data_IF_000855513874
#
_entry.id   IF_000855513874
#
_cell.length_a   1.000
_cell.length_b   1.000
_cell.length_c   1.000
_cell.angle_alpha   90.00
_cell.angle_beta   90.00
_cell.angle_gamma   90.00
#
_symmetry.space_group_name_H-M   'P 1'
#
loop_
_entity.id
_entity.type
_entity.pdbx_description
1 polymer ?
#
# COMPACT_ATOMS: atom_id res chain seq x y z
N UNK A 1 -56.50 8.48 42.09
CA UNK A 1 -55.42 8.00 41.34
C UNK A 1 -54.69 9.58 40.54
N UNK A 2 -53.20 9.93 40.55
CA UNK A 2 -52.70 11.10 40.56
C UNK A 2 -52.09 10.88 38.94
N UNK A 3 -52.29 12.29 38.06
CA UNK A 3 -52.04 12.48 37.17
C UNK A 3 -50.34 12.50 36.96
N UNK A 4 -49.86 12.21 38.05
CA UNK A 4 -48.02 11.87 37.67
C UNK A 4 -47.47 10.78 37.54
N UNK A 5 -48.97 9.42 37.73
CA UNK A 5 -48.27 8.29 37.17
C UNK A 5 -48.38 8.34 35.26
N UNK A 6 -49.34 8.94 35.12
CA UNK A 6 -49.51 9.21 33.51
C UNK A 6 -48.16 9.44 32.82
N UNK A 7 -47.35 10.73 33.60
CA UNK A 7 -46.79 11.53 33.04
C UNK A 7 -45.28 10.81 32.79
N UNK A 8 -45.30 9.84 33.66
CA UNK A 8 -43.85 8.63 34.04
C UNK A 8 -43.84 7.89 33.01
N UNK A 9 -45.58 7.06 32.62
CA UNK A 9 -45.12 6.47 31.34
C UNK A 9 -45.10 7.17 30.05
N UNK A 10 -45.70 8.48 29.94
CA UNK A 10 -45.34 8.78 28.82
C UNK A 10 -43.85 9.07 28.18
N UNK A 11 -42.75 9.71 29.72
CA UNK A 11 -41.12 9.49 29.17
C UNK A 11 -40.70 8.60 28.92
N UNK A 12 -41.47 7.33 29.23
CA UNK A 12 -40.38 6.34 29.44
C UNK A 12 -40.79 5.40 27.51
N UNK A 13 -42.00 6.01 26.44
CA UNK A 13 -42.47 5.47 25.75
C UNK A 13 -41.39 6.29 24.70
N UNK A 14 -41.05 7.13 25.07
CA UNK A 14 -40.48 8.20 23.75
C UNK A 14 -38.82 7.86 23.61
N UNK A 15 -38.20 6.51 24.66
CA UNK A 15 -36.78 5.99 24.15
C UNK A 15 -37.39 5.50 23.63
N UNK A 16 -37.68 5.88 22.21
CA UNK A 16 -37.51 5.00 20.76
C UNK A 16 -36.28 5.55 20.43
N UNK A 17 -35.85 3.60 20.17
CA UNK A 17 -34.55 3.28 19.35
C UNK A 17 -34.07 4.58 19.08
N UNK A 18 -33.02 4.96 19.84
CA UNK A 18 -31.77 5.35 19.27
C UNK A 18 -31.10 4.66 17.84
N UNK A 19 -31.16 4.80 17.12
CA UNK A 19 -30.85 4.18 15.93
C UNK A 19 -29.22 4.59 15.94
N UNK A 20 -28.55 3.95 17.06
CA UNK A 20 -27.27 4.10 16.60
C UNK A 20 -26.60 4.36 15.52
N UNK A 21 -26.61 5.58 15.54
CA UNK A 21 -25.43 6.43 13.93
C UNK A 21 -24.54 5.96 14.27
N UNK A 22 -24.16 5.29 15.13
CA UNK A 22 -22.53 4.59 15.24
C UNK A 22 -22.93 2.80 14.76
N UNK A 23 -24.01 2.36 13.90
CA UNK A 23 -24.17 0.88 13.33
C UNK A 23 -24.53 1.47 12.13
N UNK A 24 -24.17 2.37 11.33
CA UNK A 24 -24.51 2.62 9.89
C UNK A 24 -23.26 1.32 9.21
N UNK A 25 -23.19 0.43 9.52
CA UNK A 25 -23.21 -0.77 8.75
C UNK A 25 -23.73 -0.73 7.35
N UNK A 26 -22.88 -0.24 6.49
CA UNK A 26 -23.29 0.09 5.30
C UNK A 26 -22.72 -1.45 4.51
N UNK A 27 -23.53 -1.97 4.42
CA UNK A 27 -23.61 -4.08 4.34
C UNK A 27 -23.31 -3.74 2.66
N UNK A 28 -22.03 -4.27 1.88
CA UNK A 28 -21.42 -4.29 0.90
C UNK A 28 -21.92 -5.03 0.24
N UNK A 29 -22.77 -5.21 -1.28
CA UNK A 29 -22.83 -5.90 -1.62
C UNK A 29 -21.31 -7.22 -2.04
N UNK A 30 -22.14 -7.98 -2.28
CA UNK A 30 -21.11 -9.61 -2.95
C UNK A 30 -20.54 -8.34 -4.11
N UNK A 31 -21.03 -7.95 -5.23
CA UNK A 31 -20.70 -7.30 -6.39
C UNK A 31 -19.45 -6.53 -6.17
N UNK A 32 -19.63 -5.30 -4.84
CA UNK A 32 -18.69 -4.90 -4.59
C UNK A 32 -17.36 -5.23 -4.06
N UNK A 33 -18.30 -6.56 -3.35
CA UNK A 33 -16.57 -7.02 -2.17
C UNK A 33 -15.96 -7.63 -3.32
N UNK A 34 -16.47 -8.49 -4.89
CA UNK A 34 -15.59 -8.37 -6.00
C UNK A 34 -15.06 -7.70 -6.42
N UNK A 35 -15.52 -6.43 -6.79
CA UNK A 35 -14.46 -5.33 -7.02
C UNK A 35 -13.04 -5.15 -6.74
N UNK A 36 -13.54 -5.40 -5.05
CA UNK A 36 -12.28 -4.82 -4.41
C UNK A 36 -11.48 -5.75 -4.56
N UNK A 37 -11.56 -7.04 -4.24
CA UNK A 37 -10.67 -8.23 -4.40
C UNK A 37 -10.45 -8.14 -6.07
N UNK A 38 -11.00 -7.82 -6.89
CA UNK A 38 -10.27 -7.55 -8.40
C UNK A 38 -9.13 -6.87 -8.23
N UNK A 39 -9.56 -5.71 -7.80
CA UNK A 39 -8.33 -4.48 -7.74
C UNK A 39 -7.42 -4.88 -6.45
N UNK A 40 -7.32 -5.73 -5.39
CA UNK A 40 -6.52 -5.68 -4.81
C UNK A 40 -5.42 -7.27 -5.58
N UNK A 41 -6.33 -7.86 -6.14
CA UNK A 41 -5.29 -9.00 -6.85
C UNK A 41 -4.59 -8.43 -7.80
N UNK A 42 -4.84 -7.58 -8.42
CA UNK A 42 -4.21 -6.80 -9.73
C UNK A 42 -3.11 -5.72 -9.23
N UNK A 43 -3.36 -5.33 -7.96
CA UNK A 43 -2.58 -4.70 -7.56
C UNK A 43 -1.31 -5.59 -6.28
N UNK A 44 -1.64 -6.51 -6.16
CA UNK A 44 -0.83 -7.57 -5.75
C UNK A 44 0.19 -7.96 -6.42
N UNK A 45 -0.17 -8.22 -7.85
CA UNK A 45 0.40 -8.50 -8.24
C UNK A 45 1.68 -7.72 -9.42
N UNK A 46 1.09 -6.83 -9.57
CA UNK A 46 2.25 -5.31 -9.50
C UNK A 46 3.03 -4.86 -8.46
N UNK A 47 2.83 -5.21 -6.98
CA UNK A 47 3.62 -4.89 -6.05
C UNK A 47 4.72 -5.98 -6.13
N UNK A 48 4.17 -7.29 -6.58
CA UNK A 48 5.13 -8.69 -6.59
C UNK A 48 6.05 -8.64 -7.33
N UNK A 49 5.76 -7.65 -8.65
CA UNK A 49 6.85 -7.49 -9.64
C UNK A 49 7.53 -6.94 -9.44
N UNK A 50 7.27 -5.41 -9.26
CA UNK A 50 7.99 -4.44 -8.70
C UNK A 50 9.26 -4.88 -7.34
N UNK A 51 8.53 -5.37 -6.74
CA UNK A 51 9.46 -6.14 -5.54
C UNK A 51 10.78 -7.25 -6.12
N UNK A 52 10.18 -8.04 -7.21
CA UNK A 52 11.09 -8.63 -7.55
C UNK A 52 12.11 -8.17 -8.43
N UNK A 53 12.18 -6.80 -9.10
CA UNK A 53 13.09 -6.38 -9.63
C UNK A 53 13.69 -5.42 -8.73
N UNK A 54 13.06 -5.21 -8.09
CA UNK A 54 13.80 -4.27 -6.82
C UNK A 54 15.06 -5.20 -6.05
N UNK A 55 14.70 -6.12 -5.68
CA UNK A 55 15.27 -7.48 -5.52
C UNK A 55 16.56 -7.94 -6.36
N UNK A 56 16.48 -8.27 -7.49
CA UNK A 56 17.45 -8.73 -8.34
C UNK A 56 18.37 -7.65 -9.28
N UNK A 57 17.85 -6.43 -8.60
CA UNK A 57 18.83 -5.09 -9.28
C UNK A 57 19.74 -5.13 -7.60
N UNK A 58 18.79 -5.43 -6.70
CA UNK A 58 19.97 -4.99 -5.28
C UNK A 58 20.63 -6.67 -5.20
N UNK A 59 20.20 -7.42 -5.33
CA UNK A 59 21.02 -8.93 -5.66
C UNK A 59 22.58 -8.61 -6.61
N UNK A 60 22.56 -7.89 -7.27
CA UNK A 60 23.73 -7.19 -8.52
C UNK A 60 25.00 -7.09 -7.51
N UNK A 61 24.51 -6.02 -6.94
CA UNK A 61 25.78 -5.67 -5.21
C UNK A 61 27.01 -6.88 -4.84
N UNK A 62 26.13 -7.45 -3.76
CA UNK A 62 26.86 -8.95 -3.59
C UNK A 62 27.17 -9.95 -4.58
N UNK A 63 26.70 -10.03 -5.79
CA UNK A 63 26.97 -10.82 -6.52
C UNK A 63 28.23 -9.94 -7.33
N UNK A 64 28.25 -8.85 -7.80
CA UNK A 64 29.70 -8.37 -8.21
C UNK A 64 30.63 -7.98 -7.00
N UNK A 65 30.26 -8.06 -5.76
CA UNK A 65 31.20 -7.80 -4.63
C UNK A 65 32.11 -9.22 -4.15
N UNK A 66 30.94 -10.52 -4.72
CA UNK A 66 31.67 -11.61 -4.91
C UNK A 66 32.49 -12.04 -5.73
N UNK A 67 32.80 -11.49 -6.68
CA UNK A 67 33.40 -11.90 -8.37
C UNK A 67 34.05 -10.64 -8.73
N UNK A 68 34.34 -9.73 -8.11
CA UNK A 68 35.53 -8.45 -8.83
C UNK A 68 35.99 -7.99 -7.42
N UNK A 69 36.74 -8.32 -7.46
CA UNK A 69 38.25 -7.41 -6.28
C UNK A 69 37.97 -5.97 -7.00
N UNK A 70 38.26 -4.99 -8.10
CA UNK A 70 37.83 -3.95 -8.43
C UNK A 70 36.83 -3.63 -7.92
N UNK A 71 35.76 -3.96 -7.80
CA UNK A 71 34.46 -3.45 -7.68
C UNK A 71 34.15 -2.98 -5.99
N UNK A 72 34.83 -3.79 -5.09
CA UNK A 72 34.85 -3.81 -3.58
C UNK A 72 36.00 -2.91 -3.15
N UNK A 73 37.46 -3.77 -3.36
CA UNK A 73 38.53 -3.86 -2.64
C UNK A 73 39.76 -3.02 -3.64
N UNK A 74 39.32 -1.94 -4.13
CA UNK A 74 39.89 -0.74 -4.47
C UNK A 74 39.14 0.47 -4.48
N UNK A 75 40.24 1.79 -3.44
CA UNK A 75 39.10 2.77 -3.12
C UNK A 75 39.36 3.66 -4.60
N UNK A 76 39.02 4.32 -4.64
CA UNK A 76 38.31 5.02 -5.56
C UNK A 76 38.48 6.66 -5.09
N UNK A 77 37.52 7.38 -5.34
CA UNK A 77 37.21 9.19 -4.28
C UNK A 77 36.75 9.27 -3.23
N UNK A 78 37.62 9.93 -2.52
CA UNK A 78 37.77 10.37 -0.84
C UNK A 78 37.96 8.85 0.06
N UNK A 79 38.64 7.94 -0.73
CA UNK A 79 38.69 6.86 -0.46
C UNK A 79 37.91 5.35 0.15
N UNK A 80 36.47 5.44 -0.52
CA UNK A 80 35.30 5.06 -0.78
C UNK A 80 35.71 4.46 -2.22
N UNK A 81 35.24 2.76 -1.63
CA UNK A 81 35.39 1.73 -2.72
C UNK A 81 33.73 2.52 -4.01
N UNK A 82 34.25 1.78 -5.68
CA UNK A 82 33.21 1.65 -6.54
C UNK A 82 32.10 1.21 -5.68
N UNK A 83 31.50 -0.26 -5.05
CA UNK A 83 30.68 -0.19 -4.85
C UNK A 83 29.58 0.53 -4.08
N UNK A 84 30.71 1.06 -3.25
CA UNK A 84 30.41 2.50 -1.98
C UNK A 84 29.52 3.42 -2.47
N UNK A 85 30.16 3.80 -3.74
CA UNK A 85 29.59 4.95 -4.84
C UNK A 85 28.03 4.48 -5.72
N UNK A 86 28.08 3.07 -5.79
CA UNK A 86 27.36 2.90 -7.04
C UNK A 86 26.06 2.35 -6.22
N UNK A 87 26.23 1.88 -5.02
CA UNK A 87 25.17 2.17 -4.16
C UNK A 87 24.49 2.74 -3.28
N UNK A 88 24.83 3.75 -3.18
CA UNK A 88 24.92 5.08 -2.71
C UNK A 88 24.28 6.04 -4.09
N UNK A 89 24.05 5.47 -5.09
CA UNK A 89 23.88 6.76 -6.21
C UNK A 89 22.36 5.59 -6.60
N UNK A 90 22.85 4.60 -7.10
CA UNK A 90 21.79 3.48 -7.46
C UNK A 90 20.68 3.29 -6.90
N UNK A 91 20.84 3.40 -5.20
CA UNK A 91 19.70 3.47 -4.95
C UNK A 91 18.68 4.83 -4.46
N UNK A 92 19.20 5.67 -4.46
CA UNK A 92 18.71 6.94 -4.97
C UNK A 92 17.39 7.14 -5.85
N UNK A 93 18.30 6.79 -7.18
CA UNK A 93 17.65 6.94 -8.60
C UNK A 93 16.71 5.58 -8.78
N UNK A 94 16.80 4.18 -7.84
CA UNK A 94 16.42 3.33 -8.21
C UNK A 94 15.04 3.21 -7.47
N UNK A 95 14.94 4.05 -6.72
CA UNK A 95 13.71 3.96 -5.51
C UNK A 95 12.90 5.66 -6.23
N UNK A 96 13.29 6.39 -6.81
CA UNK A 96 12.86 7.34 -7.26
C UNK A 96 12.28 6.99 -8.58
N UNK A 97 12.89 6.01 -9.72
CA UNK A 97 12.60 5.49 -10.55
C UNK A 97 11.38 4.23 -10.09
N UNK A 98 11.67 3.27 -9.49
CA UNK A 98 10.47 2.42 -9.01
C UNK A 98 9.47 2.84 -8.32
N UNK A 99 9.26 4.13 -7.83
CA UNK A 99 8.37 4.88 -7.30
C UNK A 99 7.49 5.08 -8.52
N UNK A 100 8.19 6.31 -9.42
CA UNK A 100 7.80 7.00 -10.18
C UNK A 100 7.16 5.94 -11.56
N UNK A 101 7.21 5.03 -11.65
CA UNK A 101 7.19 3.52 -13.01
C UNK A 101 5.74 3.13 -12.37
N UNK A 102 5.91 2.31 -10.81
CA UNK A 102 5.26 2.13 -9.65
C UNK A 102 3.56 3.24 -9.97
N UNK A 103 3.77 4.79 -9.53
CA UNK A 103 2.32 5.32 -9.61
C UNK A 103 1.73 5.38 -11.06
N UNK A 104 2.53 5.04 -11.81
CA UNK A 104 2.32 5.21 -13.15
C UNK A 104 1.30 3.92 -14.03
N UNK A 105 2.12 2.70 -13.51
CA UNK A 105 1.33 1.73 -13.36
C UNK A 105 -0.47 1.13 -12.75
N UNK A 106 -0.06 1.90 -11.95
CA UNK A 106 -1.00 1.93 -10.62
C UNK A 106 -2.32 2.44 -10.83
N UNK A 107 -2.02 3.39 -11.17
CA UNK A 107 -2.74 4.64 -12.07
C UNK A 107 -3.75 4.09 -13.34
N UNK A 108 -2.87 3.46 -14.55
CA UNK A 108 -3.02 3.16 -15.59
C UNK A 108 -3.99 1.15 -14.90
N UNK A 109 -3.60 0.84 -13.74
CA UNK A 109 -4.79 -0.41 -13.53
C UNK A 109 -5.54 0.35 -13.01
N UNK A 110 -6.12 1.13 -11.94
CA UNK A 110 -7.07 2.04 -11.95
C UNK A 110 -8.51 2.35 -13.16
N UNK A 111 -7.54 3.37 -13.66
CA UNK A 111 -8.33 3.32 -15.35
C UNK A 111 -8.90 2.09 -15.66
N UNK A 112 -7.99 0.80 -15.92
CA UNK A 112 -8.76 -0.18 -16.84
C UNK A 112 -9.90 -1.16 -15.74
N UNK A 113 -9.52 -0.84 -14.53
CA UNK A 113 -11.02 -1.43 -13.70
C UNK A 113 -11.74 -0.58 -13.70
N UNK A 114 -12.00 0.78 -14.03
CA UNK A 114 -13.10 1.58 -13.48
C UNK A 114 -14.17 1.37 -14.98
N UNK A 115 -13.40 1.48 -15.73
CA UNK A 115 -14.02 1.30 -17.12
C UNK A 115 -14.50 -0.28 -17.36
N UNK A 116 -14.99 -1.10 -15.96
CA UNK A 116 -15.44 -2.31 -15.49
C UNK A 116 -16.56 -2.67 -14.99
#
# INVERSE_FOLDING_TARGET
MSQMEIATQKSQKHRGTQEDASLTTQFVTDAELEKVNASFSAQRRLSFSFGIYFFLITLIIPFLSGTSEWWYGTPLIFGLTLNFWTTLLLFHVLYWLLAFVFVKRANRLEDELSDL
#
